data_IF_360341941290
#
_entry.id   IF_360341941290
#
_cell.length_a   1.000
_cell.length_b   1.000
_cell.length_c   1.000
_cell.angle_alpha   90.00
_cell.angle_beta   90.00
_cell.angle_gamma   90.00
#
_symmetry.space_group_name_H-M   'P 1'
#
loop_
_entity.id
_entity.type
_entity.pdbx_description
1 polymer ?
#
# COMPACT_ATOMS: atom_id res chain seq x y z
N UNK A 1 -68.50 -44.61 9.05
CA UNK A 1 -67.85 -43.40 8.88
C UNK A 1 -66.68 -43.82 9.04
N UNK A 2 -65.85 -43.77 7.95
CA UNK A 2 -64.12 -43.59 8.27
C UNK A 2 -63.51 -43.39 6.77
N UNK A 3 -64.17 -42.17 6.92
CA UNK A 3 -62.87 -40.87 5.33
C UNK A 3 -62.23 -39.70 6.21
N UNK A 4 -60.96 -39.99 6.00
CA UNK A 4 -60.73 -38.48 6.58
C UNK A 4 -58.93 -38.95 6.94
N UNK A 5 -58.41 -39.47 6.11
CA UNK A 5 -56.64 -39.61 6.30
C UNK A 5 -55.46 -39.92 5.17
N UNK A 6 -56.07 -39.14 4.05
CA UNK A 6 -55.34 -38.69 2.74
C UNK A 6 -54.77 -37.21 2.37
N UNK A 7 -55.42 -36.67 3.03
CA UNK A 7 -55.06 -35.15 2.59
C UNK A 7 -53.73 -34.82 3.15
N UNK A 8 -53.32 -35.14 3.85
CA UNK A 8 -51.65 -34.28 4.59
C UNK A 8 -50.59 -34.94 3.46
N UNK A 9 -50.17 -35.84 3.05
CA UNK A 9 -49.09 -36.15 2.47
C UNK A 9 -49.22 -35.33 0.95
N UNK A 10 -50.39 -35.17 0.27
CA UNK A 10 -50.62 -34.54 -1.10
C UNK A 10 -50.51 -33.00 -1.23
N UNK A 11 -50.55 -32.21 0.11
CA UNK A 11 -50.41 -31.15 0.28
C UNK A 11 -48.75 -30.62 0.47
N UNK A 12 -47.93 -31.20 1.44
CA UNK A 12 -46.65 -31.42 1.66
C UNK A 12 -46.13 -31.56 0.03
N UNK A 13 -46.08 -32.56 -0.51
CA UNK A 13 -45.30 -32.99 -1.72
C UNK A 13 -45.60 -32.14 -3.13
N UNK A 14 -46.94 -30.99 -2.76
CA UNK A 14 -47.09 -30.26 -3.69
C UNK A 14 -46.04 -28.72 -3.24
N UNK A 15 -46.19 -28.24 -2.11
CA UNK A 15 -45.48 -27.34 -1.32
C UNK A 15 -43.87 -27.72 -1.68
N UNK A 16 -43.79 -28.88 -1.23
CA UNK A 16 -41.74 -29.11 -1.79
C UNK A 16 -41.82 -29.47 -3.54
N UNK A 17 -42.96 -29.46 -4.25
CA UNK A 17 -42.89 -29.23 -5.90
C UNK A 17 -42.99 -27.81 -6.28
N UNK A 18 -43.49 -26.94 -5.53
CA UNK A 18 -43.77 -25.39 -5.94
C UNK A 18 -42.26 -25.00 -4.93
N UNK A 19 -41.80 -25.07 -3.98
CA UNK A 19 -41.09 -24.28 -3.52
C UNK A 19 -39.56 -25.03 -4.71
N UNK A 20 -39.59 -26.26 -5.07
CA UNK A 20 -38.24 -27.02 -6.14
C UNK A 20 -38.91 -26.12 -7.12
N UNK A 21 -39.48 -25.45 -7.75
CA UNK A 21 -39.94 -25.07 -9.37
C UNK A 21 -39.71 -23.74 -8.87
N UNK A 22 -40.00 -23.13 -7.81
CA UNK A 22 -39.79 -21.46 -7.89
C UNK A 22 -38.09 -21.37 -7.74
N UNK A 23 -37.27 -22.45 -6.71
CA UNK A 23 -35.94 -22.15 -7.04
C UNK A 23 -34.77 -22.16 -8.37
N UNK A 24 -35.84 -23.05 -9.07
CA UNK A 24 -35.40 -23.46 -10.06
C UNK A 24 -35.49 -22.67 -11.31
N UNK A 25 -36.62 -21.59 -10.97
CA UNK A 25 -37.23 -20.48 -11.82
C UNK A 25 -35.85 -19.43 -11.36
N UNK A 26 -35.54 -19.27 -10.35
CA UNK A 26 -34.51 -18.02 -9.82
C UNK A 26 -32.91 -18.48 -10.25
N UNK A 27 -32.75 -19.40 -10.01
CA UNK A 27 -31.69 -20.04 -10.66
C UNK A 27 -31.41 -19.62 -12.20
N UNK A 28 -32.49 -20.29 -12.61
CA UNK A 28 -32.30 -19.96 -14.20
C UNK A 28 -31.98 -18.17 -14.78
N UNK A 29 -33.08 -17.51 -13.98
CA UNK A 29 -33.14 -16.26 -13.80
C UNK A 29 -32.01 -15.54 -13.79
N UNK A 30 -30.93 -16.10 -12.68
CA UNK A 30 -29.69 -15.34 -11.94
C UNK A 30 -28.41 -15.87 -13.17
N UNK A 31 -28.62 -16.71 -14.20
CA UNK A 31 -28.05 -17.37 -15.12
C UNK A 31 -28.29 -17.22 -16.06
N UNK A 32 -29.29 -16.31 -16.38
CA UNK A 32 -29.24 -15.33 -17.62
C UNK A 32 -29.10 -14.52 -17.34
N UNK A 33 -29.33 -13.66 -16.25
CA UNK A 33 -28.33 -12.05 -15.75
C UNK A 33 -26.74 -12.03 -16.00
N UNK A 34 -26.19 -13.73 -15.83
CA UNK A 34 -25.06 -13.72 -15.60
C UNK A 34 -24.56 -13.82 -16.84
N UNK A 35 -25.16 -14.75 -18.14
CA UNK A 35 -24.56 -14.83 -18.80
C UNK A 35 -24.35 -13.28 -20.00
N UNK A 36 -25.65 -12.89 -19.56
CA UNK A 36 -26.11 -10.93 -20.59
C UNK A 36 -24.59 -10.09 -19.64
N UNK A 37 -24.24 -10.15 -18.51
CA UNK A 37 -23.37 -9.63 -18.08
C UNK A 37 -21.85 -9.67 -18.71
N UNK A 38 -21.79 -11.24 -18.89
CA UNK A 38 -20.56 -11.45 -19.52
C UNK A 38 -20.44 -11.29 -20.71
N UNK A 39 -21.78 -11.18 -21.73
CA UNK A 39 -21.71 -10.19 -22.92
C UNK A 39 -21.81 -9.52 -23.28
N UNK A 40 -22.21 -8.17 -22.07
CA UNK A 40 -22.24 -6.96 -22.30
C UNK A 40 -20.74 -6.96 -21.88
N UNK A 41 -19.58 -6.89 -20.80
CA UNK A 41 -18.44 -6.84 -20.25
C UNK A 41 -17.95 -7.06 -21.44
N UNK A 42 -17.54 -8.39 -22.24
CA UNK A 42 -16.98 -8.52 -23.24
C UNK A 42 -17.03 -7.63 -24.39
N UNK A 43 -18.05 -7.61 -25.26
CA UNK A 43 -18.87 -6.65 -25.95
C UNK A 43 -18.34 -5.52 -25.59
N UNK A 44 -18.99 -4.80 -25.05
CA UNK A 44 -18.90 -3.18 -24.73
C UNK A 44 -17.91 -2.55 -24.02
N UNK A 45 -16.90 -3.42 -23.09
CA UNK A 45 -15.71 -2.53 -22.46
C UNK A 45 -14.74 -3.49 -22.83
N UNK A 46 -14.49 -4.74 -23.27
CA UNK A 46 -13.79 -5.73 -23.61
C UNK A 46 -13.11 -6.24 -21.93
N UNK A 47 -14.08 -6.26 -21.20
CA UNK A 47 -13.63 -6.43 -19.60
C UNK A 47 -13.72 -8.14 -19.56
N UNK A 48 -13.24 -8.61 -18.59
CA UNK A 48 -13.39 -9.73 -17.89
C UNK A 48 -14.58 -9.86 -16.47
N UNK A 49 -15.29 -10.82 -16.72
CA UNK A 49 -16.55 -10.85 -15.65
C UNK A 49 -15.82 -11.76 -14.54
N UNK A 50 -15.69 -11.15 -13.47
CA UNK A 50 -15.13 -11.65 -12.24
C UNK A 50 -16.21 -12.38 -12.04
N UNK A 51 -16.67 -13.84 -11.22
CA UNK A 51 -17.24 -14.39 -10.06
C UNK A 51 -17.87 -14.35 -9.36
N UNK A 52 -16.98 -13.19 -8.81
CA UNK A 52 -17.88 -12.03 -7.75
C UNK A 52 -19.03 -11.60 -8.08
N UNK A 53 -19.63 -11.58 -9.01
CA UNK A 53 -21.06 -10.71 -9.66
C UNK A 53 -21.31 -11.05 -9.01
N UNK A 54 -22.08 -12.80 -9.26
CA UNK A 54 -22.69 -13.74 -8.27
C UNK A 54 -23.30 -13.18 -7.36
N UNK A 55 -22.41 -12.99 -6.23
CA UNK A 55 -22.63 -12.75 -4.95
C UNK A 55 -23.64 -11.28 -5.06
N UNK A 56 -23.41 -10.47 -6.02
CA UNK A 56 -24.82 -9.58 -6.15
C UNK A 56 -25.53 -9.86 -7.15
N UNK A 57 -25.67 -10.80 -8.08
CA UNK A 57 -26.41 -10.97 -8.92
C UNK A 57 -27.56 -12.26 -8.37
N UNK A 58 -27.34 -13.06 -7.14
CA UNK A 58 -27.58 -14.27 -6.42
C UNK A 58 -28.25 -13.72 -4.86
N UNK A 59 -28.21 -12.55 -4.64
CA UNK A 59 -28.79 -12.03 -3.35
C UNK A 59 -29.63 -12.69 -2.68
N UNK A 60 -30.72 -13.63 -3.34
CA UNK A 60 -31.93 -14.18 -3.26
C UNK A 60 -31.24 -16.18 -3.11
N UNK A 61 -30.11 -15.92 -3.41
CA UNK A 61 -29.84 -17.88 -3.88
C UNK A 61 -29.01 -18.02 -2.69
N UNK A 62 -29.38 -19.37 -1.83
CA UNK A 62 -28.74 -19.83 -0.89
C UNK A 62 -26.53 -20.67 -1.90
N UNK A 63 -25.93 -20.42 -0.79
CA UNK A 63 -24.63 -20.02 -1.50
C UNK A 63 -24.29 -21.35 -1.75
N UNK A 64 -24.98 -22.63 -1.71
CA UNK A 64 -24.88 -24.02 -1.90
C UNK A 64 -25.00 -24.01 -3.69
N UNK A 65 -25.93 -23.45 -4.07
CA UNK A 65 -26.42 -23.02 -4.94
C UNK A 65 -25.50 -22.11 -6.31
N UNK A 66 -25.08 -21.25 -5.45
CA UNK A 66 -24.61 -20.40 -6.04
C UNK A 66 -23.09 -21.36 -7.15
N UNK A 67 -22.77 -22.18 -6.66
CA UNK A 67 -21.96 -23.27 -7.37
C UNK A 67 -22.19 -23.85 -8.69
N UNK A 68 -23.76 -24.46 -8.39
CA UNK A 68 -24.47 -24.93 -9.06
C UNK A 68 -24.33 -23.96 -10.18
N UNK A 69 -24.85 -22.60 -10.21
CA UNK A 69 -24.95 -21.57 -11.55
C UNK A 69 -24.00 -22.00 -12.38
N UNK A 70 -22.35 -21.70 -11.59
CA UNK A 70 -21.34 -21.79 -12.42
C UNK A 70 -21.40 -23.56 -13.29
N UNK A 71 -21.50 -24.35 -12.82
CA UNK A 71 -21.61 -25.56 -13.44
C UNK A 71 -21.88 -25.60 -14.02
N UNK A 72 -23.43 -25.71 -14.22
CA UNK A 72 -24.60 -25.41 -14.92
C UNK A 72 -24.49 -24.47 -16.31
N UNK A 73 -23.75 -22.84 -16.38
CA UNK A 73 -23.50 -22.18 -17.48
C UNK A 73 -22.23 -22.54 -18.19
N UNK A 74 -21.65 -23.94 -17.68
CA UNK A 74 -20.93 -24.89 -18.63
C UNK A 74 -21.26 -25.67 -19.63
N UNK A 75 -22.23 -26.15 -18.62
CA UNK A 75 -23.26 -27.45 -19.65
C UNK A 75 -24.46 -27.01 -21.07
N UNK A 76 -24.79 -25.59 -20.29
CA UNK A 76 -26.20 -25.25 -20.90
C UNK A 76 -25.48 -24.42 -22.56
N UNK A 77 -26.51 -25.18 -23.76
CA UNK A 77 -26.76 -24.92 -25.17
C UNK A 77 -26.71 -23.35 -25.30
N UNK A 78 -27.13 -22.25 -24.42
CA UNK A 78 -27.28 -20.62 -24.59
C UNK A 78 -26.42 -20.38 -23.90
N UNK A 79 -25.13 -20.86 -23.51
CA UNK A 79 -23.76 -20.19 -22.82
C UNK A 79 -22.62 -20.72 -24.01
N UNK A 80 -22.93 -21.42 -24.86
CA UNK A 80 -21.86 -22.33 -25.76
C UNK A 80 -20.33 -21.38 -25.89
N UNK A 81 -20.91 -19.78 -26.09
CA UNK A 81 -20.09 -18.57 -26.39
C UNK A 81 -18.96 -18.51 -25.17
N UNK A 82 -19.18 -18.97 -23.58
CA UNK A 82 -18.77 -18.26 -22.36
C UNK A 82 -17.66 -19.41 -21.84
N UNK A 83 -16.61 -18.97 -21.55
CA UNK A 83 -15.82 -19.22 -20.96
C UNK A 83 -15.35 -19.22 -19.77
N UNK A 84 -14.27 -19.96 -18.83
CA UNK A 84 -13.98 -19.37 -17.80
C UNK A 84 -12.17 -19.08 -17.98
N UNK A 85 -11.53 -18.51 -17.20
CA UNK A 85 -10.45 -17.77 -16.85
C UNK A 85 -10.25 -18.06 -15.42
N UNK A 86 -9.14 -18.57 -14.95
CA UNK A 86 -8.67 -18.82 -13.83
C UNK A 86 -6.91 -18.38 -13.73
N UNK A 87 -6.81 -17.42 -13.17
CA UNK A 87 -5.92 -16.78 -12.73
C UNK A 87 -4.87 -17.93 -11.66
N UNK A 88 -3.53 -17.46 -11.89
CA UNK A 88 -2.69 -17.88 -11.14
C UNK A 88 -2.97 -18.10 -9.51
N UNK A 89 -3.15 -17.08 -9.14
CA UNK A 89 -3.89 -16.57 -8.00
C UNK A 89 -5.38 -17.07 -7.61
N UNK A 90 -5.67 -17.93 -8.44
CA UNK A 90 -7.47 -19.05 -8.11
C UNK A 90 -8.29 -18.02 -8.55
N UNK A 91 -8.28 -16.73 -9.11
CA UNK A 91 -9.78 -15.79 -9.13
C UNK A 91 -10.14 -16.35 -10.42
N UNK A 92 -11.65 -17.14 -10.42
CA UNK A 92 -12.09 -16.87 -12.03
C UNK A 92 -12.77 -16.03 -12.44
N UNK A 93 -12.52 -15.30 -13.55
CA UNK A 93 -13.04 -14.80 -14.73
C UNK A 93 -13.87 -15.32 -15.62
N UNK A 94 -15.20 -14.81 -16.25
CA UNK A 94 -15.73 -15.05 -17.35
C UNK A 94 -15.71 -13.96 -18.59
N UNK A 95 -15.67 -15.05 -19.83
CA UNK A 95 -15.81 -13.79 -21.01
C UNK A 95 -16.22 -14.64 -21.85
N UNK A 96 -17.17 -14.00 -23.01
CA UNK A 96 -17.41 -14.73 -23.98
C UNK A 96 -16.38 -14.71 -25.57
N UNK A 97 -16.49 -16.02 -25.82
CA UNK A 97 -15.40 -15.58 -26.73
C UNK A 97 -15.89 -15.25 -28.50
N UNK A 98 -17.16 -14.91 -28.16
CA UNK A 98 -17.82 -14.29 -29.45
C UNK A 98 -17.27 -12.80 -29.61
N UNK A 99 -17.01 -12.03 -28.14
CA UNK A 99 -16.64 -11.25 -28.17
C UNK A 99 -14.97 -10.55 -27.89
N UNK A 100 -14.56 -11.94 -27.16
CA UNK A 100 -12.94 -11.93 -26.95
C UNK A 100 -12.47 -12.77 -27.44
N UNK A 101 -11.25 -12.76 -27.43
CA UNK A 101 -10.43 -13.54 -28.10
C UNK A 101 -9.82 -14.13 -27.06
N UNK A 102 -9.47 -15.70 -26.83
CA UNK A 102 -8.68 -16.20 -25.75
C UNK A 102 -6.90 -15.36 -25.42
N UNK A 103 -6.87 -14.98 -26.38
CA UNK A 103 -5.26 -14.41 -26.52
C UNK A 103 -5.81 -13.08 -25.52
N UNK A 104 -6.55 -12.09 -25.85
CA UNK A 104 -7.08 -11.15 -24.78
C UNK A 104 -7.57 -11.33 -23.62
N UNK A 105 -8.01 -12.28 -23.50
CA UNK A 105 -8.66 -12.38 -22.40
C UNK A 105 -7.60 -13.30 -21.42
N UNK A 106 -6.90 -14.03 -21.74
CA UNK A 106 -5.37 -14.19 -21.08
C UNK A 106 -4.56 -12.93 -20.88
N UNK A 107 -4.25 -12.58 -21.71
CA UNK A 107 -3.81 -10.87 -21.80
C UNK A 107 -4.16 -9.76 -20.19
N UNK A 108 -5.73 -10.17 -20.63
CA UNK A 108 -6.55 -9.24 -19.36
C UNK A 108 -6.07 -9.80 -17.84
N UNK A 109 -6.35 -11.40 -17.89
CA UNK A 109 -6.07 -12.06 -16.97
C UNK A 109 -4.81 -12.02 -16.04
N UNK A 110 -3.92 -11.69 -17.13
CA UNK A 110 -2.20 -11.50 -16.49
C UNK A 110 -2.59 -9.74 -15.74
N UNK A 111 -3.44 -9.10 -16.21
CA UNK A 111 -3.41 -7.58 -15.67
C UNK A 111 -3.99 -7.45 -14.11
N UNK A 112 -5.31 -8.19 -14.19
CA UNK A 112 -6.07 -8.63 -12.74
C UNK A 112 -5.09 -9.78 -11.93
N UNK A 113 -4.49 -10.30 -12.32
CA UNK A 113 -3.59 -11.06 -11.68
C UNK A 113 -2.49 -10.22 -10.90
N UNK A 114 -1.77 -8.65 -11.60
CA UNK A 114 -1.02 -7.79 -11.26
C UNK A 114 -1.86 -6.82 -10.43
N UNK A 115 -2.95 -6.43 -10.09
CA UNK A 115 -3.31 -5.83 -9.28
C UNK A 115 -3.81 -6.29 -8.25
N UNK A 116 -4.31 -7.80 -8.30
CA UNK A 116 -4.32 -8.83 -7.12
C UNK A 116 -3.40 -8.88 -6.13
N UNK A 117 -1.92 -8.86 -7.09
CA UNK A 117 -0.47 -9.45 -6.83
C UNK A 117 -0.07 -7.79 -5.66
N UNK A 118 -0.27 -6.68 -6.42
CA UNK A 118 -0.02 -5.11 -5.76
C UNK A 118 -1.02 -5.30 -4.57
N UNK A 119 -2.36 -5.52 -4.50
CA UNK A 119 -3.20 -5.39 -3.55
C UNK A 119 -2.76 -6.25 -2.19
N UNK A 120 -2.14 -7.93 -2.69
CA UNK A 120 -2.12 -8.75 -1.41
C UNK A 120 -0.52 -7.89 -1.08
N UNK A 121 0.16 -7.59 -1.76
CA UNK A 121 1.36 -6.95 -1.15
C UNK A 121 1.25 -6.00 0.02
N UNK A 122 0.54 -5.21 -0.77
CA UNK A 122 -0.20 -3.61 0.40
C UNK A 122 -0.51 -4.13 1.53
N UNK A 123 -1.73 -5.44 1.38
CA UNK A 123 -2.30 -5.40 2.61
C UNK A 123 -1.42 -6.62 3.79
N UNK A 124 -0.40 -6.96 3.12
CA UNK A 124 0.66 -7.43 3.51
C UNK A 124 1.66 -7.06 4.70
N UNK A 125 1.86 -5.71 4.37
CA UNK A 125 2.97 -4.39 4.51
C UNK A 125 1.93 -3.66 5.50
N UNK A 126 0.69 -3.55 5.36
CA UNK A 126 0.00 -2.83 6.39
C UNK A 126 -0.29 -3.67 7.79
N UNK A 127 -0.94 -5.01 7.02
CA UNK A 127 -0.94 -6.36 8.15
C UNK A 127 0.02 -6.46 9.27
N UNK A 128 1.35 -7.02 8.31
CA UNK A 128 2.54 -7.55 9.24
C UNK A 128 3.55 -6.70 9.53
N UNK A 129 3.67 -5.65 8.52
CA UNK A 129 5.12 -4.62 8.82
C UNK A 129 4.26 -3.54 9.43
N UNK A 130 3.19 -3.31 9.15
CA UNK A 130 2.57 -2.07 9.97
C UNK A 130 3.36 -0.90 9.27
N UNK A 131 3.61 -1.19 8.22
CA UNK A 131 4.17 -0.31 7.23
C UNK A 131 3.28 0.15 6.28
N UNK A 132 3.94 1.30 5.16
CA UNK A 132 3.55 1.72 3.93
C UNK A 132 4.12 1.32 2.87
N UNK A 133 3.40 0.84 1.85
CA UNK A 133 4.15 0.51 0.67
C UNK A 133 4.44 1.51 0.05
N UNK A 134 6.09 1.66 -0.41
CA UNK A 134 6.41 3.03 -1.36
C UNK A 134 5.76 2.46 -3.27
N UNK A 135 5.26 3.42 -3.77
CA UNK A 135 4.99 3.20 -4.69
C UNK A 135 5.90 2.72 -5.86
N UNK A 136 7.76 2.94 -5.42
CA UNK A 136 8.33 2.42 -6.26
C UNK A 136 8.46 0.97 -5.94
N UNK A 137 8.14 0.01 -4.85
CA UNK A 137 7.95 -1.08 -4.36
C UNK A 137 7.05 -2.14 -5.89
N UNK A 138 6.02 -1.45 -6.01
CA UNK A 138 5.17 -1.88 -6.95
C UNK A 138 6.19 -2.09 -8.42
N UNK A 139 6.71 -0.77 -8.85
CA UNK A 139 7.70 -1.20 -10.21
C UNK A 139 8.42 -1.88 -9.74
N UNK A 140 9.25 -2.40 -8.80
CA UNK A 140 9.85 -3.47 -8.51
C UNK A 140 9.50 -4.93 -8.25
N UNK A 141 8.17 -4.87 -8.02
CA UNK A 141 7.42 -6.69 -8.30
C UNK A 141 7.63 -6.92 -9.42
N UNK A 142 7.53 -5.72 -10.69
CA UNK A 142 6.54 -6.21 -11.98
C UNK A 142 7.75 -5.58 -13.07
N UNK A 143 8.73 -5.97 -12.94
CA UNK A 143 10.15 -5.10 -13.86
C UNK A 143 9.98 -4.96 -15.30
N UNK A 144 8.83 -6.37 -16.06
CA UNK A 144 8.42 -6.45 -17.33
C UNK A 144 7.19 -5.19 -17.55
N UNK A 145 6.62 -4.83 -16.42
CA UNK A 145 5.62 -4.03 -17.05
C UNK A 145 5.99 -2.24 -16.91
N UNK A 146 5.51 -1.47 -17.84
CA UNK A 146 6.05 -0.27 -17.79
C UNK A 146 5.68 0.17 -16.57
N UNK A 147 6.06 1.62 -16.01
CA UNK A 147 5.77 1.98 -14.64
C UNK A 147 3.92 2.99 -14.82
N UNK A 148 3.80 3.34 -16.12
CA UNK A 148 3.06 4.43 -16.98
C UNK A 148 1.54 3.10 -16.75
N UNK A 149 2.07 2.44 -16.84
CA UNK A 149 0.86 0.63 -16.89
C UNK A 149 0.57 0.85 -15.17
N UNK A 150 1.19 0.78 -14.50
CA UNK A 150 1.21 0.38 -13.09
C UNK A 150 0.65 1.50 -12.41
N UNK A 151 1.04 2.73 -12.68
CA UNK A 151 -0.04 3.90 -12.59
C UNK A 151 -1.53 3.54 -12.80
N UNK A 152 -1.99 3.35 -14.11
CA UNK A 152 -2.95 3.43 -14.83
C UNK A 152 -3.84 1.89 -13.78
N UNK A 153 -3.13 0.79 -13.63
CA UNK A 153 -3.90 -0.20 -13.09
C UNK A 153 -3.83 -0.09 -11.47
N UNK A 154 -3.27 0.88 -10.86
CA UNK A 154 -3.14 1.24 -9.47
C UNK A 154 -4.84 2.56 -9.15
N UNK A 155 -5.01 3.26 -10.50
CA UNK A 155 -5.97 4.11 -10.54
C UNK A 155 -7.38 2.98 -11.07
N UNK A 156 -7.44 2.33 -11.87
CA UNK A 156 -8.43 1.34 -12.15
C UNK A 156 -8.54 0.87 -10.76
N UNK A 157 -7.76 0.15 -9.95
CA UNK A 157 -8.33 -0.59 -8.72
C UNK A 157 -9.06 0.96 -7.48
N UNK A 158 -8.57 1.89 -7.54
CA UNK A 158 -9.92 2.77 -6.79
C UNK A 158 -11.17 3.11 -7.31
N UNK A 159 -11.40 2.33 -8.30
CA UNK A 159 -12.75 2.24 -8.73
C UNK A 159 -13.52 1.21 -8.78
N UNK A 160 -12.69 0.03 -8.71
CA UNK A 160 -13.30 -0.68 -7.98
C UNK A 160 -13.39 -2.02 -6.49
N UNK A 161 -14.96 -2.03 -6.15
CA UNK A 161 -15.31 -2.27 -4.84
C UNK A 161 -14.53 -3.10 -4.14
N UNK A 162 -13.39 -4.39 -4.46
CA UNK A 162 -12.53 -5.21 -4.10
C UNK A 162 -11.07 -4.38 -3.68
N UNK A 163 -10.64 -3.04 -4.14
CA UNK A 163 -10.06 -2.78 -3.59
C UNK A 163 -10.24 -1.30 -3.14
N UNK A 164 -11.46 -0.98 -2.72
CA UNK A 164 -11.46 0.32 -1.97
C UNK A 164 -10.66 0.46 -0.91
N UNK A 165 -10.30 -0.65 0.45
CA UNK A 165 -9.74 -0.47 1.03
C UNK A 165 -7.98 -0.22 0.75
N UNK A 166 -7.91 -0.10 -0.54
CA UNK A 166 -6.19 0.25 -0.83
C UNK A 166 -6.82 1.90 -0.90
N UNK A 167 -5.67 2.32 -0.13
CA UNK A 167 -5.44 4.23 0.02
C UNK A 167 -4.27 4.52 -0.29
N UNK A 168 -3.97 5.77 -0.26
CA UNK A 168 -2.67 6.36 -1.28
C UNK A 168 -1.96 7.68 -0.13
N UNK A 169 -1.37 7.74 0.27
CA UNK A 169 -1.02 9.04 1.12
C UNK A 169 0.92 9.92 0.17
N UNK A 170 0.58 11.25 0.35
CA UNK A 170 1.62 11.27 -0.07
C UNK A 170 2.43 12.40 1.06
N UNK A 171 3.99 12.28 0.76
CA UNK A 171 5.41 12.52 1.13
C UNK A 171 5.20 13.69 0.69
N UNK A 172 5.44 14.94 1.59
CA UNK A 172 5.72 15.90 1.48
C UNK A 172 6.58 16.59 0.13
N UNK A 173 8.18 15.04 -0.07
CA UNK A 173 9.10 15.38 -0.95
C UNK A 173 8.15 14.69 -2.69
N UNK A 174 7.05 14.65 -2.30
CA UNK A 174 6.05 14.18 -3.09
C UNK A 174 6.33 12.93 -3.42
N UNK A 175 6.45 12.18 -3.13
CA UNK A 175 6.32 10.19 -2.73
C UNK A 175 5.31 9.91 -2.76
N UNK A 176 4.80 8.80 -3.19
CA UNK A 176 4.18 8.51 -2.88
C UNK A 176 3.62 6.95 -2.24
N UNK A 177 3.11 6.83 -1.11
CA UNK A 177 3.06 5.31 -0.19
C UNK A 177 1.49 5.08 -0.66
N UNK A 178 1.14 3.64 -0.42
CA UNK A 178 0.29 3.07 -0.20
C UNK A 178 0.01 2.31 0.64
N UNK A 179 -1.40 1.92 1.60
CA UNK A 179 -1.54 1.57 2.44
C UNK A 179 -3.08 0.88 2.28
N UNK A 180 -3.22 -0.18 3.46
CA UNK A 180 -4.70 -0.70 3.31
C UNK A 180 -5.36 -0.24 4.53
N UNK A 181 -6.28 0.59 4.66
CA UNK A 181 -7.49 1.36 5.09
C UNK A 181 -7.82 0.47 7.05
N UNK A 182 -8.19 -0.74 6.22
CA UNK A 182 -8.36 -1.83 7.57
C UNK A 182 -7.10 -2.13 8.36
N UNK A 183 -5.70 -2.01 8.18
CA UNK A 183 -5.06 -2.04 9.03
C UNK A 183 -4.40 -0.75 9.80
N UNK A 184 -4.44 0.12 8.59
CA UNK A 184 -3.22 1.93 8.60
C UNK A 184 -4.82 2.50 8.85
N UNK A 185 -4.86 3.54 10.13
CA UNK A 185 -5.92 4.70 9.93
C UNK A 185 -4.76 5.69 9.17
N UNK A 186 -5.70 6.77 8.18
CA UNK A 186 -5.28 7.46 7.26
C UNK A 186 -4.14 8.47 8.71
N UNK A 187 -4.70 9.00 10.19
CA UNK A 187 -4.11 9.43 10.41
C UNK A 187 -2.72 9.04 10.86
N UNK A 188 -2.50 7.49 11.16
CA UNK A 188 -1.23 6.49 11.70
C UNK A 188 -0.88 6.58 10.02
N UNK A 189 -1.04 6.09 8.61
CA UNK A 189 -0.26 6.50 7.48
C UNK A 189 0.15 7.82 7.56
N UNK A 190 -0.33 8.85 7.45
CA UNK A 190 0.63 10.17 7.61
C UNK A 190 1.21 10.27 8.89
N UNK A 191 1.43 10.06 9.92
CA UNK A 191 2.87 9.61 10.82
C UNK A 191 3.81 8.66 10.38
N UNK A 192 3.30 7.76 9.27
CA UNK A 192 4.36 6.73 9.17
C UNK A 192 5.06 7.31 7.99
N UNK A 193 4.14 8.10 7.09
CA UNK A 193 4.32 9.41 5.86
C UNK A 193 5.62 9.90 6.69
N UNK A 194 5.70 10.46 7.83
CA UNK A 194 6.77 11.40 8.31
C UNK A 194 7.96 11.11 8.87
N UNK A 195 7.70 9.49 9.34
CA UNK A 195 8.55 8.89 9.84
C UNK A 195 9.63 7.92 8.69
N UNK A 196 9.04 7.73 7.37
CA UNK A 196 9.43 7.27 6.38
C UNK A 196 10.16 8.10 5.55
N UNK A 197 9.44 9.22 5.56
CA UNK A 197 9.85 10.81 4.84
C UNK A 197 10.56 11.32 6.49
N UNK A 198 11.55 10.31 7.10
CA UNK A 198 12.42 10.72 7.65
C UNK A 198 13.68 11.08 6.25
N UNK A 199 13.26 11.98 5.51
CA UNK A 199 14.47 12.78 4.30
C UNK A 199 15.51 12.98 6.02
N UNK A 200 16.58 12.03 6.11
CA UNK A 200 17.12 13.08 7.07
C UNK A 200 18.22 13.47 6.71
N UNK A 201 18.19 14.17 5.13
CA UNK A 201 18.61 15.33 5.09
C UNK A 201 17.96 16.60 5.65
N UNK A 202 16.49 16.53 5.00
CA UNK A 202 15.78 17.51 5.37
C UNK A 202 15.72 17.92 6.98
N UNK A 203 15.99 16.33 8.07
CA UNK A 203 15.67 16.56 9.16
C UNK A 203 17.07 16.88 9.84
N UNK A 204 18.25 16.96 9.61
CA UNK A 204 19.52 17.88 9.60
C UNK A 204 19.37 18.97 9.21
N UNK A 205 19.24 19.40 7.89
CA UNK A 205 19.22 20.57 8.03
C UNK A 205 18.21 21.63 8.72
N UNK A 206 17.14 20.91 8.74
CA UNK A 206 15.90 21.83 9.37
C UNK A 206 16.63 22.12 10.82
N UNK A 207 17.25 21.62 11.67
CA UNK A 207 17.43 20.72 13.06
C UNK A 207 18.88 22.12 13.26
N UNK A 208 19.50 21.77 11.74
CA UNK A 208 21.16 22.92 11.71
C UNK A 208 20.45 24.10 11.78
N UNK A 209 19.73 24.67 10.95
CA UNK A 209 18.93 25.82 11.01
C UNK A 209 18.23 26.74 11.98
N UNK A 210 17.82 25.50 12.66
CA UNK A 210 17.01 25.76 14.05
C UNK A 210 17.92 25.79 15.37
N UNK A 211 18.82 25.16 15.23
CA UNK A 211 20.50 25.41 16.45
C UNK A 211 20.55 26.63 15.75
N UNK A 212 21.35 26.88 14.72
CA UNK A 212 21.72 28.16 14.17
C UNK A 212 21.01 29.19 14.42
N UNK A 213 20.23 29.05 14.50
CA UNK A 213 18.90 30.20 14.81
C UNK A 213 18.13 30.83 16.48
N UNK A 214 18.06 29.63 17.07
CA UNK A 214 17.43 29.73 18.13
C UNK A 214 18.50 29.62 19.07
N UNK A 215 19.61 28.66 19.25
CA UNK A 215 20.99 28.58 20.11
C UNK A 215 21.80 28.93 19.06
N UNK A 216 22.53 29.71 18.87
CA UNK A 216 23.20 30.07 18.02
C UNK A 216 24.56 29.36 17.72
N UNK A 217 24.79 28.12 17.66
CA UNK A 217 25.89 27.49 18.16
C UNK A 217 25.76 26.03 16.84
N UNK A 218 26.57 25.87 16.71
CA UNK A 218 27.01 24.62 15.27
C UNK A 218 26.66 23.26 16.13
N UNK A 219 25.99 22.86 15.12
CA UNK A 219 25.37 20.89 15.78
C UNK A 219 26.47 20.01 15.30
N UNK A 220 27.01 19.24 16.72
CA UNK A 220 27.56 17.92 16.02
C UNK A 220 27.05 16.86 15.48
N UNK A 221 27.75 16.34 14.37
CA UNK A 221 26.98 15.44 13.89
C UNK A 221 26.82 14.35 14.14
N UNK A 222 27.21 14.20 15.09
CA UNK A 222 27.04 12.40 16.31
C UNK A 222 25.79 13.01 16.76
N UNK A 223 25.30 14.07 17.03
CA UNK A 223 23.45 14.30 17.51
C UNK A 223 22.75 13.62 16.64
N UNK A 224 22.77 13.42 15.65
CA UNK A 224 21.71 12.64 14.74
C UNK A 224 21.86 11.22 14.60
N UNK A 225 23.51 10.61 15.30
CA UNK A 225 22.84 9.02 15.64
C UNK A 225 22.42 8.72 17.26
N UNK A 226 21.88 9.94 18.01
CA UNK A 226 21.28 9.96 19.60
C UNK A 226 19.95 9.41 19.65
N UNK A 227 19.90 8.57 20.14
CA UNK A 227 18.31 8.64 20.64
C UNK A 227 17.30 9.68 20.46
N UNK A 228 17.36 10.43 20.28
CA UNK A 228 16.63 11.36 19.90
C UNK A 228 16.33 11.48 18.46
N UNK A 229 17.41 11.12 17.66
CA UNK A 229 16.73 11.53 16.25
C UNK A 229 17.17 10.44 15.77
N UNK A 230 18.04 9.17 16.21
CA UNK A 230 17.39 7.73 15.85
C UNK A 230 17.99 7.15 14.45
N UNK A 231 18.76 8.39 13.65
CA UNK A 231 19.50 8.16 12.37
C UNK A 231 20.48 7.22 12.20
N UNK A 232 20.67 6.16 11.47
CA UNK A 232 21.91 5.07 11.10
C UNK A 232 22.97 5.75 11.01
N UNK A 233 23.96 5.23 11.24
CA UNK A 233 25.45 5.91 10.72
C UNK A 233 25.45 5.61 9.16
N UNK A 234 24.97 4.25 8.51
CA UNK A 234 25.23 4.07 7.26
C UNK A 234 24.40 4.89 6.34
N UNK A 235 23.65 5.61 7.04
CA UNK A 235 22.38 6.70 6.56
C UNK A 235 22.99 8.49 6.62
N UNK A 236 23.24 8.31 7.55
CA UNK A 236 23.80 9.76 7.68
C UNK A 236 25.08 10.06 7.57
N UNK A 237 26.08 9.50 7.21
CA UNK A 237 27.53 9.80 5.87
C UNK A 237 26.65 10.28 4.76
N UNK A 238 26.14 9.43 3.90
CA UNK A 238 25.78 9.80 2.53
C UNK A 238 24.70 11.33 2.37
N UNK A 239 23.77 11.28 3.48
CA UNK A 239 22.96 12.21 3.90
C UNK A 239 23.86 13.50 4.04
N UNK A 240 24.88 13.43 4.32
CA UNK A 240 26.03 14.95 4.73
C UNK A 240 26.17 15.14 3.30
N UNK A 241 26.59 13.93 2.64
CA UNK A 241 27.46 14.09 1.55
C UNK A 241 26.86 14.56 0.16
N UNK A 242 24.93 14.60 0.48
CA UNK A 242 24.23 15.38 -0.60
C UNK A 242 23.67 16.54 -0.12
N UNK A 243 23.77 16.66 1.24
CA UNK A 243 23.45 18.16 1.97
C UNK A 243 24.80 19.11 1.42
N UNK A 244 25.88 18.90 1.30
CA UNK A 244 26.91 19.62 1.14
C UNK A 244 26.90 19.55 -0.35
N UNK A 245 26.42 18.96 -1.07
CA UNK A 245 26.58 18.83 -2.65
C UNK A 245 25.12 19.08 -3.26
N UNK A 246 24.05 19.77 -2.43
CA UNK A 246 23.06 20.30 -3.09
C UNK A 246 22.86 21.69 -2.95
N UNK A 247 22.74 21.98 -4.18
CA UNK A 247 22.59 23.80 -4.06
C UNK A 247 21.25 24.38 -3.42
N UNK A 248 20.36 23.09 -3.31
CA UNK A 248 19.00 23.59 -2.45
C UNK A 248 19.36 24.09 -0.99
N UNK A 249 20.82 23.41 -0.81
CA UNK A 249 21.46 23.21 0.65
C UNK A 249 22.32 24.19 1.38
N UNK A 250 22.71 25.05 -0.30
CA UNK A 250 23.84 26.05 -0.06
C UNK A 250 24.57 26.82 1.20
N UNK A 251 23.56 26.82 2.36
CA UNK A 251 23.58 27.66 3.25
C UNK A 251 24.24 27.05 4.23
N UNK A 252 24.00 25.68 4.08
CA UNK A 252 24.95 24.54 5.49
C UNK A 252 26.05 24.37 4.86
N UNK A 253 26.72 23.90 5.95
CA UNK A 253 28.82 24.59 5.99
C UNK A 253 28.77 23.55 6.88
N UNK A 254 30.12 22.71 6.64
CA UNK A 254 30.52 21.87 7.72
C UNK A 254 31.87 22.44 8.35
N UNK A 255 32.31 22.18 9.52
CA UNK A 255 33.33 22.63 10.42
C UNK A 255 33.92 21.02 11.07
N UNK A 256 34.95 21.06 10.83
CA UNK A 256 35.86 19.73 11.72
C UNK A 256 36.86 20.61 13.27
N UNK A 257 36.74 19.87 13.90
CA UNK A 257 37.25 20.40 14.88
C UNK A 257 39.45 20.01 14.92
N UNK A 258 39.99 20.83 14.88
CA UNK A 258 41.42 20.24 14.60
C UNK A 258 41.90 19.33 15.05
N UNK A 259 41.80 19.78 16.43
CA UNK A 259 42.47 18.33 17.70
C UNK A 259 41.63 17.00 17.80
N UNK A 260 40.39 17.19 18.06
CA UNK A 260 39.43 16.11 18.10
C UNK A 260 38.79 15.38 17.05
N UNK A 261 39.08 15.98 16.11
CA UNK A 261 38.42 15.33 14.65
C UNK A 261 36.95 15.23 14.66
N UNK A 262 35.93 15.91 15.53
CA UNK A 262 34.67 16.27 15.63
C UNK A 262 34.36 16.87 14.67
N UNK A 263 33.34 16.48 13.85
CA UNK A 263 32.67 17.29 12.94
C UNK A 263 30.76 18.01 13.15
N UNK A 264 31.49 19.13 12.92
CA UNK A 264 29.94 20.09 12.76
C UNK A 264 29.36 20.69 11.54
N UNK A 265 28.18 21.06 11.81
CA UNK A 265 27.28 21.66 10.85
C UNK A 265 27.21 22.69 11.51
N UNK A 266 26.90 24.14 10.29
CA UNK A 266 25.69 25.18 10.74
C UNK A 266 25.40 25.78 9.56
N UNK A 267 24.15 26.95 10.12
CA UNK A 267 23.70 27.51 8.73
C UNK A 267 24.10 28.46 8.75
N UNK A 268 24.70 29.09 7.58
CA UNK A 268 25.37 30.65 7.07
C UNK A 268 24.32 31.62 6.79
N UNK A 269 22.82 31.61 7.16
CA UNK A 269 21.97 32.31 7.25
C UNK A 269 21.61 32.49 8.13
N UNK A 270 21.97 32.10 9.41
CA UNK A 270 22.52 32.56 10.91
C UNK A 270 23.50 33.12 11.80
N UNK A 271 24.39 32.28 11.39
CA UNK A 271 25.85 32.21 11.76
C UNK A 271 26.97 32.20 11.10
N UNK A 272 28.06 33.03 11.09
CA UNK A 272 28.93 33.44 10.39
C UNK A 272 30.10 32.16 10.89
N UNK A 273 31.20 31.87 9.69
CA UNK A 273 32.29 31.18 10.36
C UNK A 273 32.87 31.20 11.45
N UNK A 274 33.31 32.14 11.62
CA UNK A 274 33.97 32.59 12.81
C UNK A 274 33.44 32.32 14.28
N UNK A 275 32.25 32.83 14.18
CA UNK A 275 31.47 32.48 15.65
C UNK A 275 31.20 31.26 15.27
N UNK A 276 30.80 30.30 13.97
CA UNK A 276 30.74 28.87 14.18
C UNK A 276 31.69 28.41 15.15
N UNK A 277 33.05 28.78 14.27
CA UNK A 277 34.39 27.63 15.00
C UNK A 277 34.51 28.08 16.36
N UNK A 278 34.51 29.35 16.49
CA UNK A 278 34.82 30.21 18.34
C UNK A 278 33.76 28.85 19.29
N UNK A 279 32.62 28.86 18.86
CA UNK A 279 31.78 28.45 19.53
C UNK A 279 31.98 26.36 19.85
N UNK A 280 32.17 25.94 18.51
CA UNK A 280 33.20 24.83 18.43
C UNK A 280 33.76 23.90 19.60
N UNK A 281 35.24 25.45 19.47
CA UNK A 281 35.96 25.18 20.66
C UNK A 281 35.38 24.64 22.03
N UNK A 282 35.09 25.97 22.24
CA UNK A 282 34.26 25.89 23.58
C UNK A 282 33.69 25.07 23.95
N UNK A 283 32.92 24.13 23.15
CA UNK A 283 32.00 23.13 23.15
C UNK A 283 32.80 21.95 23.53
N UNK A 284 33.99 21.51 22.61
CA UNK A 284 34.64 20.54 22.64
C UNK A 284 35.55 20.76 24.11
N UNK A 285 36.02 22.18 24.55
CA UNK A 285 36.44 22.58 26.01
C UNK A 285 35.81 21.95 26.70
N UNK A 286 34.53 22.21 27.22
CA UNK A 286 33.90 21.54 28.11
C UNK A 286 33.60 20.38 28.01
N UNK A 287 33.21 19.58 26.95
CA UNK A 287 33.42 18.32 26.56
C UNK A 287 34.58 17.04 27.50
N UNK A 288 35.67 17.99 27.17
CA UNK A 288 36.70 17.32 27.49
C UNK A 288 37.28 17.86 29.36
N UNK A 289 36.48 18.81 29.61
CA UNK A 289 36.63 19.44 31.20
C UNK A 289 35.63 18.64 31.84
N UNK A 290 34.26 18.14 31.26
CA UNK A 290 33.89 17.01 31.74
C UNK A 290 34.08 16.03 32.12
N UNK A 291 35.31 15.18 31.76
CA UNK A 291 36.16 13.76 32.15
C UNK A 291 36.97 14.16 33.20
N UNK A 292 37.54 14.91 33.51
CA UNK A 292 38.41 15.53 34.57
C UNK A 292 37.43 15.56 36.15
N UNK A 293 37.13 15.00 36.31
CA UNK A 293 36.48 14.59 37.74
C UNK A 293 37.86 15.21 38.97
N UNK A 294 37.76 16.35 39.61
CA UNK A 294 38.96 16.58 40.46
C UNK A 294 38.53 15.52 41.64
N UNK A 295 39.55 14.81 41.77
CA UNK A 295 39.43 13.84 43.03
C UNK A 295 39.98 14.73 44.35
N UNK A 296 38.59 14.60 44.99
CA UNK A 296 38.48 15.69 46.32
C UNK A 296 39.28 15.21 47.06
N UNK A 297 40.21 16.12 47.80
CA UNK A 297 41.44 16.15 48.67
C UNK A 297 40.45 14.82 49.70
N UNK A 298 41.18 13.88 49.95
CA UNK A 298 41.05 12.98 51.19
C UNK A 298 41.48 13.69 52.78
N UNK A 299 40.08 14.54 53.65
CA UNK A 299 40.59 15.19 54.81
C UNK A 299 41.53 13.83 55.60
N UNK A 300 42.63 14.51 56.30
CA UNK A 300 43.06 13.88 57.42
C UNK A 300 42.42 13.72 58.55
#
# INVERSE_FOLDING_TARGET
MHEGFHSDHSQRAAAETFHRTGMTEQIAEVKAKLIHNVRRNSKRYGALTSSRILTVLAKGLPGELQHGVLDAISAGALASDIRTLITPSGQLFLYSQEYMSIEDAAAKGKLEEVKHAMAEKIRRDSRVLTALSPLNSMFALFPDIKPVKICSLLNEMQTQVQYRDIKTVSAFSGELYLYCDAHITEKYAGLLVRSAVSDACSTIVDTVREESRIYPRPTRISLFTSQVYGIPAATLHPCIVRILNSPQYADIRKLVHPETEAEYLYSTLHMNEEQAFSLMNWMEEEATAGVRVPLLPQCP
#
